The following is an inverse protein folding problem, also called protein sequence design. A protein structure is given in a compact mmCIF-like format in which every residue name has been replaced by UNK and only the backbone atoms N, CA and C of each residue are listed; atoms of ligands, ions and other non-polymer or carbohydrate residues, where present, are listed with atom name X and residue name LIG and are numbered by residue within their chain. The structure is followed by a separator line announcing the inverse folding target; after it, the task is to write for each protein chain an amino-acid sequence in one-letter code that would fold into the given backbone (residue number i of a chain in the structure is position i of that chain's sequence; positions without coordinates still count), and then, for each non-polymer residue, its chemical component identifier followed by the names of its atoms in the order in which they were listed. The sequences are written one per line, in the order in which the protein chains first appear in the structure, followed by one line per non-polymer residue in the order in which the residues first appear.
data_IF_964151786570
#
_entry.id   IF_964151786570
#
_cell.length_a   1.000
_cell.length_b   1.000
_cell.length_c   1.000
_cell.angle_alpha   90.00
_cell.angle_beta   90.00
_cell.angle_gamma   90.00
#
_symmetry.space_group_name_H-M   'P 1'
#
loop_
_entity.id
_entity.type
_entity.pdbx_description
1 polymer ?
#
# COMPACT_ATOMS: atom_id res chain seq x y z
N UNK A 1 25.22 1.27 -62.58
CA UNK A 1 24.11 0.48 -63.26
C UNK A 1 23.39 0.44 -61.96
N UNK A 2 22.32 1.44 -61.24
CA UNK A 2 21.35 1.53 -59.99
C UNK A 2 20.08 0.56 -60.54
N UNK A 3 19.76 -0.10 -59.83
CA UNK A 3 18.68 -1.20 -59.82
C UNK A 3 17.45 -0.35 -59.28
N UNK A 4 15.93 -0.64 -59.78
CA UNK A 4 14.95 0.01 -59.73
C UNK A 4 14.20 0.57 -58.56
N UNK A 5 13.37 1.17 -58.11
CA UNK A 5 11.90 1.91 -57.98
C UNK A 5 10.91 0.93 -57.92
N UNK A 6 10.12 1.03 -56.64
CA UNK A 6 8.57 0.83 -56.72
C UNK A 6 8.27 1.47 -55.55
N UNK A 7 7.60 2.04 -55.26
CA UNK A 7 6.78 2.58 -54.06
C UNK A 7 5.41 1.90 -54.13
N UNK A 8 4.63 1.88 -53.39
CA UNK A 8 3.32 1.63 -52.91
C UNK A 8 3.32 1.86 -51.63
N UNK A 9 2.24 3.21 -51.28
CA UNK A 9 1.39 3.49 -50.10
C UNK A 9 0.43 4.52 -50.49
N UNK A 10 -0.41 5.07 -49.91
CA UNK A 10 -1.87 4.47 -49.08
C UNK A 10 -3.34 4.65 -49.43
N UNK A 11 -3.97 4.00 -49.25
CA UNK A 11 -5.45 4.53 -49.10
C UNK A 11 -5.69 3.53 -47.64
N UNK A 12 -6.92 4.39 -46.48
CA UNK A 12 -7.39 5.33 -46.80
C UNK A 12 -8.73 5.40 -45.26
N UNK A 13 -9.04 6.90 -44.93
CA UNK A 13 -9.92 6.75 -43.23
C UNK A 13 -11.19 6.54 -43.94
N UNK A 14 -12.24 5.84 -43.09
CA UNK A 14 -13.77 6.16 -42.84
C UNK A 14 -14.05 7.13 -41.88
N UNK A 15 -14.23 8.17 -42.61
CA UNK A 15 -15.85 9.22 -41.66
C UNK A 15 -16.65 8.25 -41.19
N UNK A 16 -17.22 9.04 -40.08
CA UNK A 16 -18.62 8.84 -39.78
C UNK A 16 -18.72 10.18 -38.50
N UNK A 17 -19.19 11.35 -37.85
CA UNK A 17 -20.08 11.63 -37.18
C UNK A 17 -21.60 11.87 -36.81
N UNK A 18 -21.46 11.76 -35.84
CA UNK A 18 -22.90 12.26 -35.19
C UNK A 18 -23.19 12.55 -33.94
N UNK A 19 -23.58 13.70 -33.48
CA UNK A 19 -24.07 14.52 -32.46
C UNK A 19 -25.40 13.92 -32.19
N UNK A 20 -25.87 13.97 -30.46
CA UNK A 20 -26.74 14.58 -29.86
C UNK A 20 -27.05 14.43 -28.39
N UNK A 21 -28.27 15.77 -28.27
CA UNK A 21 -27.78 16.55 -26.92
C UNK A 21 -28.48 15.76 -25.82
N UNK A 22 -28.70 15.90 -24.57
CA UNK A 22 -29.74 16.57 -23.01
C UNK A 22 -30.41 15.57 -22.81
N UNK A 23 -30.43 14.94 -21.74
CA UNK A 23 -31.84 14.84 -20.60
C UNK A 23 -31.26 15.40 -19.60
N UNK A 24 -31.42 17.02 -18.80
CA UNK A 24 -31.68 16.85 -17.15
C UNK A 24 -33.10 16.00 -17.17
N UNK A 25 -32.40 15.56 -16.01
CA UNK A 25 -33.98 15.18 -14.75
C UNK A 25 -33.60 15.75 -13.28
N UNK A 26 -34.33 16.71 -13.38
CA UNK A 26 -34.85 17.30 -11.88
C UNK A 26 -35.47 16.44 -10.48
N UNK A 27 -34.59 16.13 -9.18
CA UNK A 27 -35.33 15.42 -8.69
C UNK A 27 -34.85 15.89 -7.05
N UNK A 28 -35.08 17.08 -7.27
CA UNK A 28 -35.04 17.41 -5.56
C UNK A 28 -36.00 16.55 -4.51
N UNK A 29 -35.82 16.12 -3.90
CA UNK A 29 -36.59 15.70 -2.19
C UNK A 29 -35.80 15.70 -0.68
N UNK A 30 -35.48 16.57 -0.43
CA UNK A 30 -35.32 16.45 1.48
C UNK A 30 -36.06 15.73 2.18
N UNK A 31 -35.45 15.05 3.28
CA UNK A 31 -36.15 14.79 4.55
C UNK A 31 -35.14 14.55 5.77
N UNK A 32 -35.39 15.50 6.29
CA UNK A 32 -34.41 15.50 7.93
C UNK A 32 -34.79 14.35 9.09
N UNK A 33 -33.76 13.79 9.50
CA UNK A 33 -34.10 13.56 10.61
C UNK A 33 -33.70 14.21 11.99
N UNK A 34 -34.06 15.07 12.52
CA UNK A 34 -34.06 15.76 13.85
C UNK A 34 -33.75 14.37 14.71
N UNK A 35 -32.93 14.73 16.36
CA UNK A 35 -32.72 15.36 17.43
C UNK A 35 -31.68 14.99 18.23
N UNK A 36 -31.34 15.21 18.85
CA UNK A 36 -30.72 15.31 20.43
C UNK A 36 -29.48 16.16 20.32
N UNK A 37 -29.41 17.31 21.14
CA UNK A 37 -28.69 18.24 21.62
C UNK A 37 -28.32 18.43 23.48
N UNK A 38 -27.61 17.98 23.85
CA UNK A 38 -27.33 18.29 24.95
C UNK A 38 -25.64 17.75 25.70
N UNK A 39 -24.95 18.54 26.90
CA UNK A 39 -24.40 19.59 26.88
C UNK A 39 -23.05 19.47 27.30
N UNK A 40 -22.78 20.81 27.31
CA UNK A 40 -21.07 21.10 27.42
C UNK A 40 -20.46 20.87 28.49
N UNK A 41 -19.57 20.16 28.64
CA UNK A 41 -18.52 19.63 29.84
C UNK A 41 -16.84 19.21 29.09
N UNK A 42 -16.22 20.43 29.55
CA UNK A 42 -15.04 20.59 29.42
C UNK A 42 -14.25 19.48 29.23
N UNK A 43 -12.99 18.94 28.20
CA UNK A 43 -11.93 18.87 27.58
C UNK A 43 -11.55 18.50 26.25
N UNK A 44 -10.77 19.31 25.76
CA UNK A 44 -9.98 18.80 24.65
C UNK A 44 -9.14 18.71 24.47
N UNK A 45 -8.60 16.70 25.25
CA UNK A 45 -8.02 16.43 24.87
C UNK A 45 -8.16 15.04 24.34
N UNK A 46 -8.29 14.44 23.23
CA UNK A 46 -8.81 13.22 23.22
C UNK A 46 -8.49 13.00 21.42
N UNK A 47 -7.70 13.87 20.98
CA UNK A 47 -7.74 14.01 19.25
C UNK A 47 -6.30 12.87 18.78
N UNK A 48 -5.68 12.15 19.97
CA UNK A 48 -4.22 12.06 19.53
C UNK A 48 -3.93 10.35 19.60
N UNK A 49 -5.07 9.58 20.13
CA UNK A 49 -4.67 8.34 20.51
C UNK A 49 -4.84 7.13 19.05
N UNK A 50 -5.88 7.31 18.39
CA UNK A 50 -6.62 6.37 17.63
C UNK A 50 -5.34 6.22 16.06
N UNK A 51 -5.38 7.56 15.95
CA UNK A 51 -3.76 7.76 14.69
C UNK A 51 -2.60 6.59 15.31
N UNK A 52 -1.83 6.73 16.31
CA UNK A 52 -0.50 6.20 16.83
C UNK A 52 -0.49 4.60 16.75
N UNK A 53 -2.00 4.05 17.05
CA UNK A 53 -2.48 2.74 17.17
C UNK A 53 -2.12 1.96 15.39
N UNK A 54 -2.30 2.64 14.22
CA UNK A 54 -2.04 1.94 13.40
C UNK A 54 -0.54 2.94 12.52
N UNK A 55 0.24 3.47 13.20
CA UNK A 55 1.26 4.08 12.81
C UNK A 55 3.00 3.50 12.55
N UNK A 56 2.93 3.73 11.66
CA UNK A 56 4.01 2.91 10.64
C UNK A 56 5.12 2.17 11.80
N UNK A 57 5.35 3.36 12.20
CA UNK A 57 6.84 3.35 13.77
C UNK A 57 5.99 2.62 14.70
N UNK A 58 5.08 2.25 14.93
CA UNK A 58 4.71 1.32 16.01
C UNK A 58 4.62 0.25 15.28
N UNK A 59 4.32 -0.10 13.84
CA UNK A 59 3.77 -1.85 13.11
C UNK A 59 5.37 -1.96 13.00
N UNK A 60 6.23 -0.62 12.77
CA UNK A 60 7.94 -1.35 12.19
C UNK A 60 8.15 -2.04 14.08
N UNK A 61 7.90 -1.32 14.56
CA UNK A 61 8.39 -2.09 16.12
C UNK A 61 8.10 -3.55 16.57
N UNK A 62 6.67 -3.53 16.50
CA UNK A 62 5.82 -5.07 16.43
C UNK A 62 6.69 -5.89 15.22
N UNK A 63 7.03 -5.73 14.16
CA UNK A 63 7.80 -6.25 13.24
C UNK A 63 9.03 -6.74 13.44
N UNK A 64 9.91 -5.65 14.17
CA UNK A 64 11.24 -6.08 14.81
C UNK A 64 11.53 -6.93 15.89
N UNK A 65 10.16 -6.87 16.83
CA UNK A 65 9.92 -7.65 17.97
C UNK A 65 9.74 -9.19 17.11
N UNK A 66 9.10 -9.07 16.06
CA UNK A 66 8.65 -10.70 15.39
C UNK A 66 10.74 -11.12 14.82
N UNK A 67 11.16 -10.61 14.15
CA UNK A 67 12.50 -10.65 13.57
C UNK A 67 13.21 -11.42 14.85
N UNK A 68 13.01 -10.49 15.54
CA UNK A 68 14.14 -11.14 16.89
C UNK A 68 14.01 -12.43 17.45
N UNK A 69 12.49 -12.74 17.63
CA UNK A 69 12.39 -14.19 17.71
C UNK A 69 11.71 -15.35 16.88
N UNK A 70 12.28 -15.31 15.78
CA UNK A 70 12.67 -16.37 14.91
C UNK A 70 14.17 -16.63 14.70
N UNK A 71 14.29 -18.53 14.68
CA UNK A 71 16.02 -18.45 15.11
C UNK A 71 16.46 -18.47 13.95
N UNK A 72 16.27 -18.80 12.45
CA UNK A 72 16.39 -18.58 11.51
C UNK A 72 16.77 -17.26 10.53
N UNK A 73 15.89 -16.32 11.45
CA UNK A 73 15.88 -14.87 10.87
C UNK A 73 15.05 -14.84 9.98
N UNK A 74 14.46 -15.58 8.91
CA UNK A 74 13.57 -15.50 8.21
C UNK A 74 11.98 -15.35 8.47
N UNK A 75 11.45 -14.44 7.98
CA UNK A 75 10.02 -14.55 8.49
C UNK A 75 9.21 -14.37 6.82
N UNK A 76 7.82 -14.98 6.87
CA UNK A 76 7.02 -14.71 6.06
C UNK A 76 5.94 -13.77 6.16
N UNK A 77 5.63 -12.89 5.37
CA UNK A 77 5.40 -12.06 4.94
C UNK A 77 3.46 -11.96 5.13
N UNK A 78 3.31 -13.20 5.13
CA UNK A 78 1.44 -13.63 5.02
C UNK A 78 1.55 -13.93 6.19
N UNK A 79 2.22 -14.43 7.28
CA UNK A 79 2.40 -14.42 8.58
C UNK A 79 2.12 -13.23 9.29
N UNK A 80 3.30 -12.81 9.30
CA UNK A 80 3.33 -11.25 9.97
C UNK A 80 2.37 -10.46 9.47
N UNK A 81 1.63 -10.23 8.67
CA UNK A 81 0.57 -9.33 8.67
C UNK A 81 -0.77 -9.74 9.08
N UNK A 82 -0.70 -11.34 9.33
CA UNK A 82 -1.91 -12.02 10.71
C UNK A 82 -1.29 -11.66 11.98
N UNK A 83 -0.22 -11.71 12.51
CA UNK A 83 0.30 -11.32 13.65
C UNK A 83 0.00 -10.01 14.24
N UNK A 84 0.70 -9.08 13.23
CA UNK A 84 0.33 -7.61 13.50
C UNK A 84 -1.43 -7.15 13.35
N UNK A 85 -2.41 -8.07 12.78
CA UNK A 85 -3.58 -7.48 12.53
C UNK A 85 -3.37 -6.96 11.35
N UNK A 86 -2.34 -6.49 10.65
CA UNK A 86 -2.68 -5.32 9.44
C UNK A 86 -2.38 -6.10 7.97
N UNK A 87 -3.03 -5.35 7.27
CA UNK A 87 -2.75 -5.43 5.74
C UNK A 87 -1.23 -5.67 5.15
N UNK A 88 -1.91 -6.92 4.10
CA UNK A 88 -0.38 -6.63 3.23
C UNK A 88 0.31 -5.79 2.75
N UNK A 89 -0.25 -4.49 2.83
CA UNK A 89 0.33 -3.20 1.87
C UNK A 89 1.17 -2.58 3.30
N UNK A 90 1.07 -2.97 4.28
CA UNK A 90 1.62 -2.03 5.63
C UNK A 90 3.00 -3.17 5.92
N UNK A 91 2.98 -3.89 5.55
CA UNK A 91 4.16 -5.00 5.58
C UNK A 91 5.24 -4.99 4.59
N UNK A 92 4.59 -4.27 2.97
CA UNK A 92 5.36 -3.49 2.49
C UNK A 92 6.29 -2.57 2.37
N UNK A 93 5.42 -1.08 3.27
CA UNK A 93 5.97 -0.41 3.52
C UNK A 93 7.03 -0.42 4.83
N UNK A 94 6.81 -1.59 5.72
CA UNK A 94 7.95 -1.73 6.63
C UNK A 94 9.40 -1.87 5.76
N UNK A 95 8.85 -3.46 5.04
CA UNK A 95 10.18 -4.14 4.33
C UNK A 95 10.69 -3.13 3.38
N UNK A 96 10.35 -2.09 2.57
CA UNK A 96 10.82 -1.00 1.76
C UNK A 96 11.87 -0.07 2.22
N UNK A 97 11.40 0.19 3.76
CA UNK A 97 12.20 0.72 4.29
C UNK A 97 13.25 0.22 4.87
N UNK A 98 13.22 -0.78 5.61
CA UNK A 98 14.59 -1.94 6.24
C UNK A 98 14.97 -2.64 5.20
N UNK A 99 14.60 -2.86 3.98
CA UNK A 99 15.46 -2.95 2.52
C UNK A 99 16.52 -1.92 1.92
N UNK A 100 15.45 -0.58 2.14
CA UNK A 100 16.06 0.65 1.56
C UNK A 100 17.55 1.12 2.50
N UNK A 101 17.23 0.76 4.04
CA UNK A 101 18.57 0.58 4.73
C UNK A 101 19.33 -0.46 5.01
N UNK A 102 19.37 -1.54 3.84
CA UNK A 102 19.72 -2.91 4.01
C UNK A 102 20.19 -3.56 5.45
N UNK A 103 19.31 -3.44 6.26
CA UNK A 103 18.95 -4.54 7.17
C UNK A 103 18.09 -6.07 7.28
N UNK A 104 17.17 -5.99 6.03
CA UNK A 104 16.87 -7.38 5.62
C UNK A 104 17.14 -7.92 3.91
N UNK A 105 16.92 -8.27 3.56
CA UNK A 105 16.77 -8.78 2.13
C UNK A 105 15.85 -10.01 2.15
N UNK A 106 15.82 -9.96 0.91
CA UNK A 106 14.39 -10.78 0.34
C UNK A 106 15.11 -12.11 0.02
N UNK A 107 14.12 -13.40 0.51
CA UNK A 107 15.06 -14.36 0.32
C UNK A 107 14.09 -15.03 -0.70
N UNK A 108 12.86 -15.03 -0.78
CA UNK A 108 11.75 -15.97 -2.03
C UNK A 108 10.52 -15.09 -1.93
N UNK A 109 9.41 -14.51 -2.69
CA UNK A 109 8.52 -13.36 -3.04
C UNK A 109 7.83 -13.73 -1.72
N UNK A 110 7.25 -14.46 -0.43
CA UNK A 110 7.16 -14.35 0.16
C UNK A 110 7.72 -14.51 1.50
N UNK A 111 9.11 -14.71 1.64
CA UNK A 111 10.30 -14.85 2.95
C UNK A 111 11.25 -13.38 2.53
N UNK A 112 11.43 -13.09 3.52
CA UNK A 112 12.22 -11.88 3.81
C UNK A 112 13.42 -12.47 5.07
N UNK A 113 14.51 -12.03 4.49
CA UNK A 113 15.76 -13.11 6.06
C UNK A 113 16.42 -10.74 6.80
N UNK A 114 16.14 -11.68 8.12
CA UNK A 114 17.08 -10.41 9.00
C UNK A 114 18.82 -10.64 8.77
N UNK A 115 19.35 -9.18 8.45
CA UNK A 115 20.46 -9.32 8.57
C UNK A 115 21.51 -8.97 9.10
N UNK A 116 20.91 -8.20 10.47
CA UNK A 116 21.26 -7.96 12.00
C UNK A 116 21.46 -9.16 13.12
N UNK A 117 20.91 -10.08 12.64
CA UNK A 117 20.74 -11.68 13.38
C UNK A 117 22.91 -12.31 13.28
N UNK A 118 22.81 -11.88 12.46
CA UNK A 118 24.28 -13.04 12.22
C UNK A 118 25.16 -12.25 13.04
N UNK A 119 25.23 -12.17 14.72
CA UNK A 119 26.39 -11.53 15.35
C UNK A 119 26.80 -12.63 16.01
N UNK A 120 26.94 -14.18 15.54
CA UNK A 120 27.48 -15.34 16.56
C UNK A 120 27.60 -16.36 15.30
N UNK A 121 29.04 -16.45 15.01
CA UNK A 121 29.94 -17.78 15.09
C UNK A 121 30.04 -17.76 13.56
N UNK A 122 30.65 -17.64 12.47
CA UNK A 122 31.29 -18.04 11.33
C UNK A 122 32.63 -18.52 13.07
N UNK A 123 32.94 -20.02 12.37
CA UNK A 123 34.09 -20.12 13.03
C UNK A 123 34.74 -20.55 11.84
N UNK A 124 36.06 -20.19 11.54
CA UNK A 124 37.34 -20.33 10.96
C UNK A 124 37.58 -21.61 10.16
#
# INVERSE_FOLDING_TARGET
FKTHESASEPAGPTSGKSSHMSVKKDGRMTSESSKKKGAAGSSPAAGNSSRYDSSLGLLTKKFLNLLQTVEDGIIDLNQAADMLGVQKRRIYDITNVLEGINLIEKKSKNNIQWKGGSGGTDPP
#
